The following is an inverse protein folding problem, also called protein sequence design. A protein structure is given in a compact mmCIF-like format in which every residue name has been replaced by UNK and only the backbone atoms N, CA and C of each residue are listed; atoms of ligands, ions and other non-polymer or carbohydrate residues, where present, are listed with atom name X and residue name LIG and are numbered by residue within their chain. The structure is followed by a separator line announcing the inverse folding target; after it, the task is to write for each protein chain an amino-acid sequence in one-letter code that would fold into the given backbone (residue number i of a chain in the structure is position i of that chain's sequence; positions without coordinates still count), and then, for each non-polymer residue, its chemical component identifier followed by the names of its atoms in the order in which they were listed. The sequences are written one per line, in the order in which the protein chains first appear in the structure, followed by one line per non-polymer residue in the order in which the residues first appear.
data_IF_029155947215
#
_entry.id   IF_029155947215
#
_cell.length_a   1.000
_cell.length_b   1.000
_cell.length_c   1.000
_cell.angle_alpha   90.00
_cell.angle_beta   90.00
_cell.angle_gamma   90.00
#
_symmetry.space_group_name_H-M   'P 1'
#
loop_
_entity.id
_entity.type
_entity.pdbx_description
1 polymer ?
#
# COMPACT_ATOMS: atom_id res chain seq x y z
N UNK A 1 -19.40 3.52 -11.33
CA UNK A 1 -18.70 2.35 -11.42
C UNK A 1 -17.17 2.38 -10.96
N UNK A 2 -16.54 2.10 -9.62
CA UNK A 2 -15.35 2.51 -9.43
C UNK A 2 -14.14 1.66 -9.86
N UNK A 3 -12.90 2.23 -10.74
CA UNK A 3 -11.78 1.35 -10.99
C UNK A 3 -11.02 0.73 -9.89
N UNK A 4 -10.99 -0.42 -9.89
CA UNK A 4 -10.39 -1.14 -9.05
C UNK A 4 -9.28 -2.19 -9.83
N UNK A 5 -8.01 -1.92 -8.95
CA UNK A 5 -7.03 -2.62 -8.95
C UNK A 5 -6.14 -3.49 -8.20
N UNK A 6 -5.82 -4.70 -9.13
CA UNK A 6 -5.37 -6.04 -7.99
C UNK A 6 -4.38 -6.43 -8.13
N UNK A 7 -3.22 -6.94 -7.97
CA UNK A 7 -2.21 -8.32 -7.76
C UNK A 7 -2.37 -9.77 -7.36
N UNK A 8 -1.49 -10.44 -7.59
CA UNK A 8 -1.62 -11.96 -7.10
C UNK A 8 -0.21 -11.56 -5.97
N UNK A 9 -0.40 -12.67 -5.17
CA UNK A 9 1.28 -12.78 -4.33
C UNK A 9 1.97 -13.48 -4.75
N UNK A 10 2.24 -13.46 -6.03
CA UNK A 10 3.76 -14.11 -6.24
C UNK A 10 4.73 -13.67 -6.57
N UNK A 11 5.69 -13.25 -6.15
CA UNK A 11 6.84 -12.76 -6.50
C UNK A 11 7.80 -13.75 -7.80
N UNK A 12 8.78 -12.60 -8.83
CA UNK A 12 9.44 -13.48 -9.57
C UNK A 12 10.65 -12.52 -9.64
N UNK A 13 11.77 -13.10 -10.46
CA UNK A 13 13.09 -12.09 -10.46
C UNK A 13 12.77 -10.62 -11.48
N UNK A 14 11.97 -10.19 -11.62
CA UNK A 14 11.39 -9.22 -12.34
C UNK A 14 10.86 -8.05 -11.38
N UNK A 15 9.86 -8.44 -10.44
CA UNK A 15 9.11 -7.87 -9.49
C UNK A 15 8.37 -8.56 -8.77
N UNK A 16 9.29 -8.27 -7.62
CA UNK A 16 8.85 -8.53 -5.80
C UNK A 16 7.29 -7.74 -5.30
N UNK A 17 6.77 -8.41 -4.03
CA UNK A 17 5.36 -7.91 -3.41
C UNK A 17 5.60 -6.22 -3.64
N UNK A 18 6.81 -5.78 -2.92
CA UNK A 18 6.96 -4.36 -2.31
C UNK A 18 6.42 -3.29 -3.47
N UNK A 19 7.62 -3.99 -4.84
CA UNK A 19 6.90 -3.38 -6.14
C UNK A 19 5.01 -3.36 -6.43
N UNK A 20 5.39 -4.65 -6.38
CA UNK A 20 3.27 -4.46 -6.71
C UNK A 20 2.87 -3.79 -5.52
N UNK A 21 3.27 -3.70 -4.55
CA UNK A 21 2.41 -2.72 -3.57
C UNK A 21 2.72 -0.92 -4.24
N UNK A 22 3.84 -0.84 -4.52
CA UNK A 22 3.75 0.57 -4.82
C UNK A 22 3.41 0.92 -6.68
N UNK A 23 3.51 0.14 -6.76
CA UNK A 23 2.64 0.03 -8.71
C UNK A 23 1.22 0.18 -8.56
N UNK A 24 0.33 -0.50 -7.80
CA UNK A 24 -0.70 -0.52 -7.73
C UNK A 24 -1.48 0.94 -6.77
N UNK A 25 -0.68 1.39 -5.68
CA UNK A 25 -0.75 3.04 -5.22
C UNK A 25 -0.62 3.66 -5.92
N UNK A 26 0.39 3.90 -7.29
CA UNK A 26 0.36 4.78 -8.34
C UNK A 26 -0.22 5.17 -9.49
N UNK A 27 -1.14 3.69 -9.52
CA UNK A 27 -1.85 3.41 -10.35
C UNK A 27 -3.34 3.55 -9.74
N UNK A 28 -3.65 3.51 -8.48
CA UNK A 28 -4.38 4.23 -7.60
C UNK A 28 -4.86 5.44 -7.59
N UNK A 29 -3.72 6.32 -7.78
CA UNK A 29 -3.78 7.40 -7.80
C UNK A 29 -3.29 8.63 -6.85
N UNK A 30 -2.21 7.54 -6.11
CA UNK A 30 -1.46 8.21 -4.65
C UNK A 30 -1.36 9.74 -4.83
N UNK A 31 -0.07 10.31 -5.87
CA UNK A 31 0.52 11.50 -5.85
C UNK A 31 -0.78 12.52 -6.37
N UNK A 32 -1.53 11.88 -7.04
CA UNK A 32 -2.60 12.68 -7.65
C UNK A 32 -3.96 13.13 -5.94
N UNK A 33 -4.42 11.99 -5.28
CA UNK A 33 -4.84 11.98 -4.19
C UNK A 33 -4.50 13.05 -2.78
N UNK A 34 -2.67 12.99 -2.60
CA UNK A 34 -2.55 13.40 -1.08
C UNK A 34 -1.69 14.17 -1.56
N UNK A 35 -1.79 15.58 -1.13
CA UNK A 35 -0.85 16.53 -1.30
C UNK A 35 0.38 16.54 0.00
N UNK A 36 1.46 17.51 -0.54
CA UNK A 36 2.85 17.90 0.46
C UNK A 36 2.00 18.77 1.49
N UNK A 37 2.19 18.04 2.59
CA UNK A 37 2.30 18.65 4.45
C UNK A 37 0.56 18.00 4.53
N UNK A 38 -0.35 16.66 3.86
CA UNK A 38 -1.20 16.56 4.24
C UNK A 38 -1.19 15.43 5.41
N UNK A 39 -1.65 15.54 6.58
CA UNK A 39 -1.88 15.01 7.55
C UNK A 39 -2.43 13.62 7.21
N UNK A 40 -1.89 12.54 7.37
CA UNK A 40 -2.38 11.37 6.42
C UNK A 40 -2.47 9.78 6.98
N UNK A 41 -3.78 9.39 7.34
CA UNK A 41 -3.79 7.90 8.20
C UNK A 41 -4.16 6.94 7.31
N UNK A 42 -3.37 5.94 8.05
CA UNK A 42 -3.47 4.78 7.41
C UNK A 42 -4.07 3.72 8.10
N UNK A 43 -5.43 3.25 7.61
CA UNK A 43 -6.00 2.39 8.11
C UNK A 43 -5.56 0.92 7.56
N UNK A 44 -5.42 0.24 8.81
CA UNK A 44 -5.05 -1.39 8.49
C UNK A 44 -6.76 -2.44 9.06
N UNK A 45 -6.77 -3.83 8.50
CA UNK A 45 -7.19 -4.49 9.40
C UNK A 45 -6.17 -5.57 9.45
N UNK A 46 -6.57 -5.37 11.35
CA UNK A 46 -5.53 -6.24 12.00
C UNK A 46 -5.46 -8.04 11.93
N UNK A 47 -6.53 -8.14 11.59
CA UNK A 47 -6.99 -9.54 11.38
C UNK A 47 -7.85 -10.33 12.54
N UNK A 48 -8.00 -11.21 12.42
CA UNK A 48 -8.89 -12.51 13.69
C UNK A 48 -8.02 -13.20 14.65
N UNK A 49 -8.24 -12.71 15.84
CA UNK A 49 -7.76 -14.05 16.97
C UNK A 49 -8.20 -14.82 16.31
N UNK A 50 -7.08 -16.28 16.63
CA UNK A 50 -6.88 -17.18 15.88
C UNK A 50 -6.67 -17.67 14.37
N UNK A 51 -6.53 -16.54 13.52
CA UNK A 51 -6.16 -16.87 12.31
C UNK A 51 -4.52 -16.66 12.12
N UNK A 52 -4.10 -16.99 11.00
CA UNK A 52 -2.84 -17.05 10.55
C UNK A 52 -2.68 -15.55 9.20
N UNK A 53 -3.85 -15.12 9.17
CA UNK A 53 -4.54 -14.14 8.30
C UNK A 53 -4.04 -12.87 8.74
N UNK A 54 -2.99 -11.91 9.20
CA UNK A 54 -2.75 -10.72 9.68
C UNK A 54 -2.02 -10.49 8.72
N UNK A 55 -1.94 -8.69 8.44
CA UNK A 55 -1.30 -7.94 7.87
C UNK A 55 0.07 -7.95 8.38
N UNK A 56 1.15 -8.39 7.44
CA UNK A 56 2.57 -8.15 7.83
C UNK A 56 2.84 -6.86 7.73
N UNK A 57 3.47 -6.48 9.08
CA UNK A 57 3.76 -4.67 9.22
C UNK A 57 4.98 -4.56 8.04
N UNK A 58 5.50 -5.05 7.48
CA UNK A 58 6.48 -4.81 6.63
C UNK A 58 5.82 -4.06 4.92
N UNK A 59 4.67 -4.70 5.06
CA UNK A 59 3.98 -4.51 3.88
C UNK A 59 3.34 -2.90 3.67
N UNK A 60 2.88 -2.66 5.28
CA UNK A 60 2.42 -1.52 5.88
C UNK A 60 3.11 -0.35 6.15
N UNK A 61 4.47 -0.85 6.22
CA UNK A 61 5.75 0.12 6.01
C UNK A 61 6.10 0.89 4.57
N UNK A 62 6.23 -0.20 4.01
CA UNK A 62 5.81 0.20 2.14
C UNK A 62 5.05 0.96 1.46
N UNK A 63 3.50 0.86 2.33
CA UNK A 63 2.52 1.88 2.06
C UNK A 63 2.86 3.66 2.46
N UNK A 64 3.13 3.70 3.70
CA UNK A 64 3.56 4.69 4.39
C UNK A 64 5.29 5.08 3.77
N UNK A 65 5.67 4.55 3.11
CA UNK A 65 6.96 5.32 2.33
C UNK A 65 6.54 5.56 1.48
N UNK A 66 5.67 5.05 0.66
CA UNK A 66 5.14 5.57 -0.76
C UNK A 66 4.63 6.75 -0.36
N UNK A 67 3.94 7.07 0.65
CA UNK A 67 2.84 8.00 1.12
C UNK A 67 4.29 9.32 1.78
N UNK A 68 5.06 9.34 2.85
CA UNK A 68 6.05 9.64 2.68
C UNK A 68 6.77 11.00 1.46
N UNK A 69 7.29 9.38 0.44
CA UNK A 69 7.59 10.06 -0.90
C UNK A 69 6.73 11.32 -1.74
N UNK A 70 5.59 11.39 -0.99
CA UNK A 70 4.52 12.95 -1.85
C UNK A 70 4.62 13.78 -1.04
N UNK A 71 5.90 13.77 0.26
CA UNK A 71 5.95 15.08 1.18
C UNK A 71 4.68 15.04 2.19
N UNK A 72 3.65 13.73 1.97
CA UNK A 72 2.57 14.37 3.34
C UNK A 72 3.16 13.35 5.05
N UNK A 73 2.99 13.75 5.92
CA UNK A 73 2.68 13.39 7.27
C UNK A 73 2.26 12.39 7.76
#
# INVERSE_FOLDING_TARGET
MSKVYFSDMRASHKENLFDKIAKLLALAGLRQTIAEGDLTAVKIHFGEKGNHTYLRPVFARKVVEEIKKVGAL
#
